data_IF_121095809478
#
_entry.id   IF_121095809478
#
_cell.length_a   1.000
_cell.length_b   1.000
_cell.length_c   1.000
_cell.angle_alpha   90.00
_cell.angle_beta   90.00
_cell.angle_gamma   90.00
#
_symmetry.space_group_name_H-M   'P 1'
#
loop_
_entity.id
_entity.type
_entity.pdbx_description
1 polymer ?
#
# COMPACT_ATOMS: atom_id res chain seq x y z
N UNK A 1 68.56 -3.19 -56.27
CA UNK A 1 67.41 -3.65 -55.90
C UNK A 1 67.06 -3.49 -54.36
N UNK A 2 66.25 -2.93 -54.03
CA UNK A 2 65.48 -2.90 -52.64
C UNK A 2 63.96 -2.14 -53.21
N UNK A 3 63.04 -3.21 -52.64
CA UNK A 3 61.23 -3.10 -53.00
C UNK A 3 60.89 -2.16 -51.66
N UNK A 4 60.70 -1.22 -52.24
CA UNK A 4 59.49 -0.17 -51.22
C UNK A 4 57.82 -0.29 -51.50
N UNK A 5 57.50 -1.03 -50.61
CA UNK A 5 56.05 -1.26 -50.66
C UNK A 5 55.34 -0.14 -50.81
N UNK A 6 54.09 -0.36 -51.38
CA UNK A 6 53.25 0.71 -51.55
C UNK A 6 51.60 0.65 -50.68
N UNK A 7 51.72 1.58 -49.63
CA UNK A 7 50.83 1.69 -48.34
C UNK A 7 49.50 1.98 -49.45
N UNK A 8 48.59 1.19 -49.63
CA UNK A 8 46.96 1.89 -49.51
C UNK A 8 46.49 2.18 -48.46
N UNK A 9 46.41 3.27 -48.18
CA UNK A 9 45.88 3.63 -46.85
C UNK A 9 44.47 4.54 -47.29
N UNK A 10 43.24 3.72 -47.40
CA UNK A 10 42.06 3.81 -47.58
C UNK A 10 41.70 4.58 -46.51
N UNK A 11 41.64 6.04 -47.14
CA UNK A 11 40.87 6.73 -45.69
C UNK A 11 39.45 6.36 -45.62
N UNK A 12 38.75 6.33 -44.38
CA UNK A 12 37.41 6.23 -44.53
C UNK A 12 37.03 7.20 -44.39
N UNK A 13 35.69 7.75 -44.83
CA UNK A 13 35.15 9.36 -45.10
C UNK A 13 34.37 9.49 -43.58
N UNK A 14 34.62 10.65 -43.01
CA UNK A 14 34.08 11.05 -41.38
C UNK A 14 32.73 10.92 -41.15
N UNK A 15 31.86 10.34 -42.63
CA UNK A 15 30.62 9.53 -42.38
C UNK A 15 30.40 8.31 -41.86
N UNK A 16 31.63 7.96 -42.25
CA UNK A 16 31.44 5.93 -41.68
C UNK A 16 31.11 6.27 -39.99
N UNK A 17 32.50 7.37 -39.62
CA UNK A 17 32.50 7.52 -37.91
C UNK A 17 31.16 7.45 -37.18
N UNK A 18 31.21 8.35 -37.88
CA UNK A 18 29.31 8.65 -37.09
C UNK A 18 28.52 8.06 -37.18
N UNK A 19 28.70 7.17 -38.14
CA UNK A 19 27.22 6.26 -38.54
C UNK A 19 27.45 4.64 -37.63
N UNK A 20 29.29 4.30 -37.45
CA UNK A 20 29.50 3.38 -36.64
C UNK A 20 29.14 3.68 -35.23
N UNK A 21 29.44 5.10 -35.05
CA UNK A 21 28.77 5.47 -33.51
C UNK A 21 27.07 5.78 -33.09
N UNK A 22 26.60 6.17 -34.06
CA UNK A 22 25.16 5.87 -33.63
C UNK A 22 24.76 4.26 -33.59
N UNK A 23 25.27 3.64 -34.49
CA UNK A 23 24.53 2.27 -34.34
C UNK A 23 25.04 1.92 -33.25
N UNK A 24 26.21 2.23 -32.35
CA UNK A 24 27.05 1.16 -31.18
C UNK A 24 25.88 2.03 -29.76
N UNK A 25 25.57 3.26 -30.32
CA UNK A 25 24.40 4.15 -29.18
C UNK A 25 23.08 3.53 -29.27
N UNK A 26 22.69 3.30 -30.75
CA UNK A 26 21.31 2.21 -30.66
C UNK A 26 21.48 1.43 -30.21
N UNK A 27 22.72 0.55 -29.93
CA UNK A 27 22.75 -1.30 -29.41
C UNK A 27 22.90 -0.88 -27.49
N UNK A 28 23.44 0.19 -27.26
CA UNK A 28 23.71 0.03 -26.05
C UNK A 28 22.11 0.40 -25.09
N UNK A 29 21.76 1.30 -25.70
CA UNK A 29 20.10 1.78 -25.51
C UNK A 29 19.07 0.45 -25.44
N UNK A 30 19.37 0.05 -26.52
CA UNK A 30 18.70 -1.09 -26.70
C UNK A 30 18.97 -2.41 -26.06
N UNK A 31 20.39 -2.82 -25.15
CA UNK A 31 20.88 -3.29 -24.36
C UNK A 31 20.88 -2.75 -22.74
N UNK A 32 20.14 -1.43 -22.76
CA UNK A 32 19.87 -1.18 -21.21
C UNK A 32 18.68 -1.33 -21.20
N UNK A 33 17.45 -0.87 -22.38
CA UNK A 33 16.21 -1.19 -21.96
C UNK A 33 15.84 -2.72 -22.24
N UNK A 34 16.34 -3.38 -23.03
CA UNK A 34 16.39 -4.55 -23.00
C UNK A 34 16.97 -5.63 -21.55
N UNK A 35 18.14 -4.97 -20.60
CA UNK A 35 18.85 -5.89 -19.53
C UNK A 35 17.30 -4.86 -18.51
N UNK A 36 16.31 -3.39 -18.61
CA UNK A 36 15.72 -3.19 -17.98
C UNK A 36 14.14 -4.22 -18.19
N UNK A 37 14.34 -4.52 -19.35
CA UNK A 37 12.61 -5.22 -19.57
C UNK A 37 13.15 -6.74 -19.22
N UNK A 38 14.48 -7.37 -19.26
CA UNK A 38 14.59 -8.72 -19.25
C UNK A 38 15.00 -8.74 -17.77
N UNK A 39 15.56 -7.52 -16.68
CA UNK A 39 15.42 -7.76 -15.09
C UNK A 39 14.24 -7.95 -14.50
N UNK A 40 12.91 -7.94 -15.53
CA UNK A 40 11.45 -7.89 -14.59
C UNK A 40 10.76 -9.69 -15.05
N UNK A 41 11.66 -10.69 -15.22
CA UNK A 41 11.02 -11.95 -15.36
C UNK A 41 12.38 -12.88 -14.33
N UNK A 42 12.06 -13.61 -13.60
CA UNK A 42 12.42 -14.41 -12.52
C UNK A 42 13.35 -13.89 -11.12
N UNK A 43 12.87 -13.45 -10.38
CA UNK A 43 13.05 -13.19 -9.25
C UNK A 43 12.15 -14.76 -8.65
N UNK A 44 13.50 -15.39 -8.00
CA UNK A 44 12.44 -16.46 -6.86
C UNK A 44 11.97 -15.97 -6.03
N UNK A 45 10.97 -15.72 -5.86
CA UNK A 45 9.84 -15.57 -4.94
C UNK A 45 9.99 -16.64 -3.01
N UNK A 46 10.62 -15.72 -2.73
CA UNK A 46 10.87 -15.63 -1.16
C UNK A 46 10.16 -14.61 -0.44
N UNK A 47 9.00 -14.51 -0.51
CA UNK A 47 8.23 -13.41 0.51
C UNK A 47 8.02 -14.36 1.41
N UNK A 48 8.50 -14.36 2.43
CA UNK A 48 8.45 -14.93 3.57
C UNK A 48 9.24 -13.55 4.90
N UNK A 49 8.39 -13.41 6.11
CA UNK A 49 8.54 -12.52 7.05
C UNK A 49 10.48 -13.10 7.97
N UNK A 50 10.77 -13.42 7.08
CA UNK A 50 12.39 -14.14 7.37
C UNK A 50 13.01 -12.38 8.08
N UNK A 51 12.98 -11.58 7.43
CA UNK A 51 13.54 -10.55 8.07
C UNK A 51 12.76 -9.38 9.22
N UNK A 52 11.72 -10.23 9.30
CA UNK A 52 10.68 -8.83 10.50
C UNK A 52 10.95 -9.69 11.98
N UNK A 53 10.85 -8.28 12.77
CA UNK A 53 11.10 -8.04 14.11
C UNK A 53 9.99 -8.98 14.86
N UNK A 54 10.00 -9.90 15.71
CA UNK A 54 8.85 -10.43 16.31
C UNK A 54 8.50 -11.46 15.31
N UNK A 55 8.63 -12.15 14.37
CA UNK A 55 8.38 -13.06 13.62
C UNK A 55 8.01 -14.52 14.43
N UNK A 56 9.39 -14.67 15.15
CA UNK A 56 8.91 -15.99 16.38
C UNK A 56 7.78 -16.07 17.66
N UNK A 57 8.15 -14.61 17.90
CA UNK A 57 6.94 -14.32 19.41
C UNK A 57 5.47 -14.16 18.94
N UNK A 58 4.87 -13.27 17.65
CA UNK A 58 3.94 -12.91 17.14
C UNK A 58 3.31 -14.31 16.29
N UNK A 59 3.55 -15.04 16.40
CA UNK A 59 2.53 -16.28 15.63
C UNK A 59 1.83 -15.97 14.43
N UNK A 60 2.74 -15.10 13.73
CA UNK A 60 2.37 -14.70 11.89
C UNK A 60 2.90 -15.52 11.03
N UNK A 61 2.72 -16.01 10.64
CA UNK A 61 3.37 -16.36 9.29
C UNK A 61 3.07 -16.06 7.89
N UNK A 62 3.41 -16.02 6.99
CA UNK A 62 2.99 -15.65 5.60
C UNK A 62 1.76 -16.23 5.12
N UNK A 63 2.44 -17.78 5.27
CA UNK A 63 0.89 -18.94 4.77
C UNK A 63 -0.44 -18.61 5.97
N UNK A 64 -0.48 -17.79 6.62
CA UNK A 64 -1.52 -17.17 7.81
C UNK A 64 -2.61 -16.28 6.84
N UNK A 65 -1.50 -15.48 5.83
CA UNK A 65 -2.01 -14.29 5.31
C UNK A 65 -2.57 -14.27 4.13
N UNK A 66 -1.27 -14.76 3.25
CA UNK A 66 -1.57 -15.07 1.79
C UNK A 66 -1.36 -16.76 1.55
N UNK A 67 -1.97 -16.85 0.85
CA UNK A 67 -1.85 -18.12 -0.36
C UNK A 67 -1.38 -18.08 -1.77
N UNK A 68 -0.22 -18.11 -2.08
CA UNK A 68 0.19 -17.75 -3.39
C UNK A 68 -0.79 -18.73 -4.54
N UNK A 69 -0.72 -17.94 -6.17
CA UNK A 69 -1.43 -19.01 -6.71
C UNK A 69 -0.55 -19.98 -7.52
N UNK A 70 -1.00 -21.03 -7.74
CA UNK A 70 -0.02 -22.45 -8.27
C UNK A 70 0.19 -22.36 -9.95
N UNK A 71 1.34 -22.10 -10.03
CA UNK A 71 1.89 -21.28 -10.92
C UNK A 71 2.11 -22.62 -12.04
N UNK A 72 1.57 -22.96 -13.19
CA UNK A 72 1.70 -23.69 -13.91
C UNK A 72 3.25 -23.58 -14.54
N UNK A 73 4.35 -24.93 -14.67
CA UNK A 73 5.31 -25.20 -15.04
C UNK A 73 5.51 -24.39 -16.86
N UNK A 74 4.51 -24.44 -17.07
CA UNK A 74 4.43 -23.56 -18.31
C UNK A 74 3.65 -22.11 -18.45
N UNK A 75 3.76 -20.63 -17.92
CA UNK A 75 2.99 -19.83 -18.14
C UNK A 75 3.01 -18.99 -19.54
N UNK A 76 1.78 -19.71 -19.95
CA UNK A 76 0.92 -19.31 -21.18
C UNK A 76 0.35 -17.81 -20.71
N UNK A 77 0.27 -17.45 -21.85
CA UNK A 77 0.30 -15.82 -21.97
C UNK A 77 -0.97 -15.25 -21.68
N UNK A 78 -2.13 -16.30 -21.87
CA UNK A 78 -3.20 -16.09 -21.64
C UNK A 78 -3.70 -16.55 -19.80
N UNK A 79 -2.78 -17.14 -19.39
CA UNK A 79 -3.20 -17.55 -17.62
C UNK A 79 -1.93 -16.62 -16.79
N UNK A 80 -1.97 -15.67 -17.02
CA UNK A 80 -1.43 -14.81 -15.53
C UNK A 80 -2.44 -15.01 -14.78
N UNK A 81 -1.94 -15.45 -13.28
CA UNK A 81 -2.50 -15.49 -12.54
C UNK A 81 -3.01 -14.43 -11.56
N UNK A 82 -2.14 -13.69 -11.38
CA UNK A 82 -2.45 -12.44 -11.57
C UNK A 82 -3.46 -11.44 -12.02
N UNK A 83 -3.90 -10.22 -11.45
CA UNK A 83 -4.75 -9.62 -11.93
C UNK A 83 -4.09 -8.53 -12.41
N UNK A 84 -4.72 -9.00 -14.50
CA UNK A 84 -3.77 -7.98 -15.38
C UNK A 84 -4.46 -5.86 -14.98
N UNK A 85 -5.45 -5.68 -14.54
CA UNK A 85 -5.98 -4.33 -14.75
C UNK A 85 -6.47 -3.90 -13.28
N UNK A 86 -6.24 -2.59 -12.81
CA UNK A 86 -6.93 -2.19 -11.30
C UNK A 86 -8.47 -2.51 -11.10
N UNK A 87 -9.41 -2.32 -11.92
CA UNK A 87 -10.72 -1.97 -12.14
C UNK A 87 -11.00 -3.82 -11.65
N UNK A 88 -9.85 -4.64 -12.62
CA UNK A 88 -10.00 -6.37 -12.12
C UNK A 88 -9.91 -6.58 -10.77
N UNK A 89 -8.15 -6.03 -10.55
CA UNK A 89 -8.07 -6.03 -8.95
C UNK A 89 -8.69 -5.93 -7.95
N UNK A 90 -9.74 -4.63 -8.13
CA UNK A 90 -10.62 -3.70 -7.08
C UNK A 90 -11.72 -5.18 -7.23
N UNK A 91 -11.92 -5.26 -7.91
CA UNK A 91 -13.39 -6.40 -7.94
C UNK A 91 -12.75 -7.82 -7.14
N UNK A 92 -12.28 -8.34 -7.72
CA UNK A 92 -11.14 -9.32 -7.15
C UNK A 92 -10.96 -9.51 -5.66
N UNK A 93 -10.48 -8.27 -5.14
CA UNK A 93 -10.66 -8.04 -3.37
C UNK A 93 -11.29 -7.97 -3.16
N UNK A 94 -12.66 -7.02 -3.97
CA UNK A 94 -14.05 -6.99 -2.92
C UNK A 94 -14.72 -8.26 -2.73
N UNK A 95 -14.66 -9.27 -4.11
CA UNK A 95 -15.72 -9.66 -4.09
C UNK A 95 -14.71 -11.40 -3.42
N UNK A 96 -13.40 -11.83 -3.12
CA UNK A 96 -12.75 -12.44 -2.55
C UNK A 96 -13.38 -13.06 -1.21
N UNK A 97 -12.75 -14.10 -0.23
CA UNK A 97 -13.58 -14.39 0.67
C UNK A 97 -12.32 -15.33 1.64
N UNK A 98 -12.72 -16.08 2.72
CA UNK A 98 -11.80 -16.77 3.28
C UNK A 98 -12.32 -18.29 2.98
N UNK A 99 -11.56 -19.55 2.89
CA UNK A 99 -12.17 -20.84 2.78
C UNK A 99 -13.08 -21.04 3.91
N UNK A 100 -12.89 -20.86 4.78
CA UNK A 100 -13.40 -21.01 6.41
C UNK A 100 -12.86 -19.86 7.53
N UNK A 101 -13.25 -20.34 9.09
CA UNK A 101 -13.07 -19.34 10.24
C UNK A 101 -11.53 -18.62 10.49
N UNK A 102 -11.09 -18.08 9.97
CA UNK A 102 -9.68 -17.50 9.80
C UNK A 102 -8.76 -18.16 9.47
N UNK A 103 -9.00 -18.31 7.71
CA UNK A 103 -8.26 -19.21 7.23
C UNK A 103 -7.37 -18.01 5.82
N UNK A 104 -6.62 -17.98 5.63
CA UNK A 104 -6.10 -17.30 5.22
C UNK A 104 -7.21 -16.80 3.47
N UNK A 105 -6.79 -15.04 3.01
CA UNK A 105 -7.78 -14.67 2.59
C UNK A 105 -7.56 -14.94 1.20
N UNK A 106 -8.50 -14.96 0.32
CA UNK A 106 -8.49 -15.34 -1.25
C UNK A 106 -9.23 -14.52 -2.19
N UNK A 107 -9.00 -13.78 -3.06
CA UNK A 107 -9.51 -13.24 -3.85
C UNK A 107 -10.04 -13.76 -5.04
N UNK A 108 -11.00 -13.11 -5.50
CA UNK A 108 -12.27 -13.82 -6.18
C UNK A 108 -11.18 -13.72 -7.98
N UNK A 109 -11.10 -15.04 -8.77
CA UNK A 109 -11.18 -14.75 -10.15
C UNK A 109 -9.33 -14.91 -10.37
N UNK A 110 -8.76 -13.83 -10.23
CA UNK A 110 -7.38 -13.40 -9.87
C UNK A 110 -6.50 -12.86 -8.81
N UNK A 111 -5.42 -13.36 -8.99
CA UNK A 111 -4.58 -13.12 -7.59
C UNK A 111 -4.29 -11.46 -7.17
N UNK A 112 -3.68 -11.25 -6.09
CA UNK A 112 -3.03 -9.95 -5.82
C UNK A 112 -1.78 -10.40 -5.24
N UNK A 113 -0.88 -9.79 -5.41
CA UNK A 113 1.05 -10.15 -4.53
C UNK A 113 0.76 -9.87 -3.44
N UNK A 114 1.63 -10.72 -2.88
CA UNK A 114 2.47 -10.15 -1.48
C UNK A 114 3.44 -9.62 -1.51
N UNK A 115 3.80 -8.48 -1.72
CA UNK A 115 5.29 -7.50 -1.59
C UNK A 115 6.18 -7.58 -0.92
N UNK A 116 6.72 -7.63 -1.05
CA UNK A 116 8.10 -7.40 -0.08
C UNK A 116 8.47 -6.00 0.64
N UNK A 117 8.76 -5.50 1.67
CA UNK A 117 9.26 -3.98 2.33
C UNK A 117 9.80 -3.46 0.73
N UNK A 118 11.04 -4.17 0.46
CA UNK A 118 11.43 -3.70 -0.84
C UNK A 118 10.96 -2.91 -2.12
N UNK A 119 9.94 -4.16 -2.16
CA UNK A 119 9.08 -4.06 -3.13
C UNK A 119 7.73 -2.62 -2.81
N UNK A 120 7.46 -2.76 -1.72
CA UNK A 120 6.45 -1.69 -1.22
C UNK A 120 7.16 -0.29 -1.31
N UNK A 121 8.55 -0.27 -1.25
CA UNK A 121 9.63 0.41 -0.95
C UNK A 121 9.62 1.46 -2.51
N UNK A 122 9.72 0.52 -3.40
CA UNK A 122 9.43 0.60 -5.17
C UNK A 122 8.18 0.75 -5.38
N UNK A 123 7.16 0.32 -4.69
CA UNK A 123 6.02 1.09 -5.37
C UNK A 123 5.40 2.46 -4.63
N UNK A 124 6.03 2.64 -3.52
CA UNK A 124 5.75 4.37 -2.91
C UNK A 124 6.86 5.17 -3.62
N UNK A 125 7.73 5.05 -4.07
CA UNK A 125 8.74 5.82 -4.71
C UNK A 125 7.93 6.75 -6.20
N UNK A 126 6.82 5.85 -6.68
CA UNK A 126 5.87 5.95 -7.81
C UNK A 126 5.17 7.24 -7.30
N UNK A 127 4.95 7.68 -5.69
CA UNK A 127 3.93 8.62 -5.43
C UNK A 127 4.78 9.91 -4.89
N UNK A 128 4.56 10.92 -4.64
CA UNK A 128 4.89 11.97 -4.18
C UNK A 128 3.96 12.38 -2.54
N UNK A 129 3.71 11.58 -2.52
CA UNK A 129 2.86 11.64 -0.73
C UNK A 129 1.50 10.66 -0.48
N UNK A 130 1.53 10.20 0.38
CA UNK A 130 0.18 9.37 0.35
C UNK A 130 -0.49 9.47 1.80
N UNK A 131 -1.93 9.72 1.69
CA UNK A 131 -2.68 10.37 3.08
C UNK A 131 -4.21 9.17 3.17
N UNK A 132 -4.03 9.08 4.68
CA UNK A 132 -4.98 8.10 5.09
C UNK A 132 -6.22 8.85 5.46
N UNK A 133 -7.24 8.94 5.31
CA UNK A 133 -8.68 9.89 6.21
C UNK A 133 -9.32 8.73 6.10
N UNK A 134 -10.01 8.76 7.88
CA UNK A 134 -10.64 7.76 8.44
C UNK A 134 -10.78 7.18 9.80
N UNK A 135 -11.30 6.33 10.25
CA UNK A 135 -11.89 6.25 11.16
C UNK A 135 -10.66 4.84 11.81
N UNK A 136 -11.27 4.30 13.18
CA UNK A 136 -10.48 3.37 13.71
C UNK A 136 -10.11 2.05 13.05
N UNK A 137 -11.01 1.65 12.01
CA UNK A 137 -10.78 0.36 10.97
C UNK A 137 -9.37 1.34 9.99
N UNK A 138 -9.61 2.07 9.38
CA UNK A 138 -8.54 2.80 8.46
C UNK A 138 -7.15 3.05 9.13
N UNK A 139 -7.11 3.34 10.92
CA UNK A 139 -6.07 3.44 11.37
C UNK A 139 -5.52 2.64 11.78
N UNK A 140 -6.48 1.12 12.16
CA UNK A 140 -5.74 -0.43 11.55
C UNK A 140 -4.67 -0.61 10.73
N UNK A 141 -5.28 -0.57 9.24
CA UNK A 141 -4.71 -0.45 8.40
C UNK A 141 -3.31 0.54 8.35
N UNK A 142 -3.38 1.73 9.03
CA UNK A 142 -2.36 2.65 8.54
C UNK A 142 -0.89 2.11 9.38
N UNK A 143 -1.54 1.30 10.99
CA UNK A 143 -0.44 0.92 11.59
C UNK A 143 0.26 -0.64 11.29
N UNK A 144 -0.48 -1.33 10.54
CA UNK A 144 -0.38 -2.48 9.51
C UNK A 144 0.79 -2.29 8.60
N UNK A 145 0.01 -1.14 7.67
CA UNK A 145 1.17 -0.38 6.62
C UNK A 145 2.47 -0.34 7.51
N UNK A 146 2.73 0.68 8.46
CA UNK A 146 3.63 0.78 8.97
C UNK A 146 4.44 -0.07 9.72
N UNK A 147 3.91 -1.41 9.60
CA UNK A 147 4.46 -2.75 10.27
C UNK A 147 5.35 -2.88 9.19
N UNK A 148 4.49 -2.92 8.11
CA UNK A 148 5.49 -3.78 6.81
C UNK A 148 6.72 -2.73 6.20
N UNK A 149 6.44 -1.38 6.30
CA UNK A 149 7.78 -0.70 6.16
C UNK A 149 8.70 -0.66 7.47
N UNK A 150 8.13 -1.38 8.35
CA UNK A 150 9.48 -0.93 9.53
C UNK A 150 9.95 -2.63 9.72
N UNK A 151 9.52 -3.09 9.07
CA UNK A 151 9.71 -5.29 8.86
C UNK A 151 9.61 -5.01 10.53
N UNK A 152 8.62 -4.74 11.19
CA UNK A 152 8.90 -5.23 12.37
C UNK A 152 7.13 -5.89 12.74
N UNK A 153 7.12 -6.93 13.44
CA UNK A 153 5.35 -7.40 13.69
C UNK A 153 5.56 -7.38 15.37
N UNK A 154 6.47 -6.48 15.99
CA UNK A 154 6.47 -6.85 17.11
C UNK A 154 5.88 -5.89 17.54
N UNK A 155 6.28 -4.10 16.96
CA UNK A 155 6.04 -3.06 17.91
C UNK A 155 6.01 -2.00 16.31
N UNK A 156 6.24 -2.26 15.39
CA UNK A 156 6.32 -1.62 13.69
C UNK A 156 5.18 -0.67 14.18
N UNK A 157 3.68 -0.77 14.44
CA UNK A 157 3.00 -0.05 14.27
C UNK A 157 2.93 1.18 15.40
N UNK A 158 3.73 1.27 16.27
CA UNK A 158 3.74 1.99 17.40
C UNK A 158 4.73 2.63 17.55
N UNK A 159 4.67 4.32 18.13
CA UNK A 159 6.02 5.25 18.49
C UNK A 159 6.35 5.06 19.87
N UNK A 160 7.26 4.01 19.97
CA UNK A 160 8.00 3.21 20.93
C UNK A 160 8.38 4.14 21.90
N UNK A 161 9.40 5.09 21.16
CA UNK A 161 9.61 6.31 21.75
C UNK A 161 8.42 6.93 23.03
N UNK A 162 7.33 7.09 22.25
CA UNK A 162 6.09 7.12 23.68
C UNK A 162 6.14 6.46 24.92
N UNK A 163 6.94 5.25 24.80
CA UNK A 163 5.82 4.29 25.35
C UNK A 163 7.62 4.03 26.76
N UNK A 164 6.97 3.76 28.05
CA UNK A 164 7.94 2.95 29.00
C UNK A 164 7.98 1.59 29.19
N UNK A 165 8.96 0.51 29.45
CA UNK A 165 9.27 -0.77 29.23
C UNK A 165 7.57 -1.39 29.21
N UNK A 166 7.19 -1.16 30.22
CA UNK A 166 6.06 -2.00 30.74
C UNK A 166 4.79 -1.67 30.15
N UNK A 167 4.42 -0.55 29.11
CA UNK A 167 3.95 -0.17 27.95
C UNK A 167 4.22 -1.11 26.41
N UNK A 168 5.77 -1.14 26.40
CA UNK A 168 6.66 -1.46 25.55
C UNK A 168 6.05 -3.05 25.31
N UNK A 169 6.18 -3.89 26.65
CA UNK A 169 6.17 -5.00 26.94
C UNK A 169 4.52 -5.56 26.75
N UNK A 170 3.50 -4.95 27.16
CA UNK A 170 2.11 -5.59 26.88
C UNK A 170 1.44 -5.14 25.47
N UNK A 171 2.17 -4.24 24.98
CA UNK A 171 1.02 -3.83 23.55
C UNK A 171 2.26 -4.51 22.22
N UNK A 172 2.84 -5.54 23.05
CA UNK A 172 3.75 -6.24 21.25
C UNK A 172 2.47 -6.83 20.71
N UNK A 173 3.08 -7.16 19.47
CA UNK A 173 2.12 -7.96 18.89
C UNK A 173 0.73 -8.24 18.51
N UNK A 174 -0.12 -8.94 18.46
CA UNK A 174 -1.27 -8.69 18.58
C UNK A 174 -2.08 -7.51 19.16
N UNK A 175 -1.42 -7.15 20.30
CA UNK A 175 -2.13 -6.29 21.34
C UNK A 175 -1.73 -4.59 20.60
N UNK A 176 -0.90 -4.72 19.77
CA UNK A 176 -0.75 -3.32 18.81
C UNK A 176 -2.23 -2.79 18.78
N UNK A 177 -3.28 -3.88 18.17
CA UNK A 177 -4.56 -3.59 17.67
C UNK A 177 -5.81 -4.00 18.85
N UNK A 178 -5.14 -5.14 19.37
CA UNK A 178 -6.74 -5.77 20.24
C UNK A 178 -6.38 -4.87 21.63
N UNK A 179 -5.19 -4.14 22.20
CA UNK A 179 -4.93 -3.49 23.55
C UNK A 179 -5.69 -1.79 23.36
N UNK A 180 -6.32 -1.41 23.68
CA UNK A 180 -6.86 -0.06 23.51
C UNK A 180 -6.09 0.96 24.24
N UNK A 181 -5.16 0.45 25.16
CA UNK A 181 -4.12 1.51 25.75
C UNK A 181 -3.16 1.57 25.18
N UNK A 182 -3.27 0.87 23.39
CA UNK A 182 -1.99 1.00 23.23
C UNK A 182 -2.03 1.83 22.15
N UNK A 183 -3.72 2.31 21.88
CA UNK A 183 -3.81 3.18 20.47
C UNK A 183 -3.13 4.90 21.09
N UNK A 184 -3.24 5.40 21.95
CA UNK A 184 -2.42 6.37 21.98
C UNK A 184 -0.53 6.70 21.42
N UNK A 185 -0.51 5.14 21.03
CA UNK A 185 1.39 4.99 20.70
C UNK A 185 1.19 5.12 19.32
N UNK A 186 0.19 4.75 18.42
CA UNK A 186 0.34 4.24 17.35
C UNK A 186 0.36 4.97 16.52
N UNK A 187 1.27 5.29 15.53
CA UNK A 187 2.16 6.43 14.67
C UNK A 187 1.17 6.81 13.56
N UNK A 188 1.17 7.80 13.47
CA UNK A 188 0.59 8.75 12.86
C UNK A 188 1.12 9.46 11.53
N UNK A 189 2.33 9.68 11.88
CA UNK A 189 2.48 10.36 10.72
C UNK A 189 4.25 9.79 10.17
N UNK A 190 4.69 9.30 8.95
CA UNK A 190 5.88 9.01 8.51
C UNK A 190 6.83 9.85 9.14
N UNK A 191 6.84 11.13 9.36
CA UNK A 191 7.22 12.47 9.43
C UNK A 191 7.98 11.96 11.71
N UNK A 192 7.37 11.58 12.17
CA UNK A 192 7.63 11.60 13.74
C UNK A 192 8.76 10.16 13.69
N UNK A 193 8.82 9.29 12.58
CA UNK A 193 9.67 8.29 12.63
C UNK A 193 10.91 9.00 12.01
N UNK A 194 10.81 9.76 11.30
CA UNK A 194 12.20 9.54 10.73
C UNK A 194 12.87 10.95 11.00
N UNK A 195 12.23 12.03 11.97
CA UNK A 195 12.90 13.15 12.83
C UNK A 195 13.39 12.08 14.02
N UNK A 196 12.82 11.21 14.47
CA UNK A 196 13.45 10.24 15.35
C UNK A 196 14.76 9.64 15.16
N UNK A 197 14.75 8.79 13.78
CA UNK A 197 15.68 8.49 13.14
C UNK A 197 16.82 9.16 13.30
N UNK A 198 16.94 10.88 13.06
CA UNK A 198 17.71 11.42 12.86
C UNK A 198 17.99 12.33 13.84
N UNK A 199 17.56 12.05 15.15
CA UNK A 199 18.06 12.25 16.60
C UNK A 199 18.80 11.15 17.14
N UNK A 200 19.07 10.06 16.18
CA UNK A 200 19.99 8.96 16.65
C UNK A 200 19.00 7.87 17.11
N UNK A 201 17.98 7.80 17.37
CA UNK A 201 17.32 6.73 18.09
C UNK A 201 16.42 6.13 16.97
N UNK A 202 17.01 4.84 16.64
CA UNK A 202 16.56 3.99 15.34
C UNK A 202 15.65 2.73 16.22
N UNK A 203 14.84 2.93 16.91
CA UNK A 203 13.86 2.09 17.40
C UNK A 203 12.93 1.83 16.36
N UNK A 204 13.39 0.44 15.61
CA UNK A 204 12.66 0.66 14.35
C UNK A 204 12.00 1.22 13.01
N UNK A 205 13.23 1.97 12.39
CA UNK A 205 13.19 2.51 11.35
C UNK A 205 12.01 2.47 9.81
N UNK A 206 11.96 3.08 9.48
CA UNK A 206 11.40 2.65 7.99
C UNK A 206 12.37 2.19 7.13
N UNK A 207 12.42 1.06 6.52
CA UNK A 207 13.39 0.91 4.97
C UNK A 207 13.68 1.78 3.62
N UNK A 208 12.67 2.56 3.84
CA UNK A 208 12.24 3.54 2.45
C UNK A 208 11.96 5.19 3.19
N UNK A 209 12.87 6.26 3.13
CA UNK A 209 12.44 7.12 3.86
C UNK A 209 12.08 8.58 2.87
N UNK A 210 11.38 8.37 1.78
CA UNK A 210 11.48 9.65 0.73
C UNK A 210 9.87 9.56 0.51
N UNK A 211 8.98 9.08 0.68
CA UNK A 211 7.47 9.33 0.70
C UNK A 211 6.72 9.39 1.72
N UNK A 212 6.58 10.58 2.27
CA UNK A 212 5.24 11.32 3.11
C UNK A 212 4.57 10.39 3.61
N UNK A 213 3.53 9.98 4.41
CA UNK A 213 2.37 9.24 4.84
C UNK A 213 2.18 9.77 6.06
N UNK A 214 0.89 10.40 5.93
CA UNK A 214 0.13 10.61 7.38
C UNK A 214 -1.53 9.78 7.25
N UNK A 215 -1.77 9.87 8.37
CA UNK A 215 -3.03 9.18 8.78
C UNK A 215 -3.84 10.48 9.51
N UNK A 216 -5.27 10.72 9.20
CA UNK A 216 -5.64 11.99 9.06
C UNK A 216 -7.02 11.18 10.04
N UNK A 217 -7.41 11.10 11.51
CA UNK A 217 -8.46 10.45 12.51
C UNK A 217 -9.76 11.30 11.77
N UNK A 218 -10.59 11.12 11.45
CA UNK A 218 -12.05 11.25 10.95
C UNK A 218 -13.06 10.56 11.58
N UNK A 219 -14.52 11.22 12.11
CA UNK A 219 -15.29 10.39 12.52
C UNK A 219 -17.02 10.85 12.31
N UNK A 220 -16.55 12.03 11.37
CA UNK A 220 -17.58 13.19 11.45
C UNK A 220 -17.17 14.31 10.01
N UNK A 221 -17.65 14.79 9.47
CA UNK A 221 -18.20 15.86 8.70
C UNK A 221 -18.97 17.19 9.10
N UNK A 222 -18.62 18.30 9.21
CA UNK A 222 -17.13 18.69 8.83
C UNK A 222 -15.76 17.37 9.89
N UNK A 223 -14.73 17.51 8.86
CA UNK A 223 -13.53 17.33 9.59
C UNK A 223 -13.06 17.35 10.94
N UNK A 224 -12.46 17.31 11.90
CA UNK A 224 -11.82 18.04 12.79
C UNK A 224 -10.94 19.12 12.66
N UNK A 225 -10.33 20.10 13.29
CA UNK A 225 -9.84 21.38 12.97
C UNK A 225 -8.93 21.04 12.59
N UNK A 226 -8.38 21.64 11.75
CA UNK A 226 -6.55 21.17 11.00
C UNK A 226 -6.63 20.15 9.85
N UNK A 227 -7.49 19.14 9.64
CA UNK A 227 -7.18 18.17 8.91
C UNK A 227 -7.05 19.15 7.45
N UNK A 228 -7.99 19.74 6.84
CA UNK A 228 -8.41 20.74 5.45
C UNK A 228 -6.54 21.35 5.56
N UNK A 229 -6.37 22.01 6.44
CA UNK A 229 -4.73 22.56 6.64
C UNK A 229 -3.99 21.98 6.26
N UNK A 230 -3.48 20.25 6.44
CA UNK A 230 -2.51 19.56 6.40
C UNK A 230 -3.06 18.88 5.34
N UNK A 231 -3.95 18.13 4.47
CA UNK A 231 -4.24 18.13 2.83
C UNK A 231 -3.86 19.29 2.02
N UNK A 232 -4.58 20.84 2.34
CA UNK A 232 -3.90 21.61 1.94
C UNK A 232 -2.04 21.73 1.84
N UNK A 233 -1.69 21.62 2.79
CA UNK A 233 -0.26 21.93 2.43
C UNK A 233 0.56 20.77 1.78
N UNK A 234 0.57 19.60 1.75
CA UNK A 234 0.52 18.58 1.14
C UNK A 234 0.29 18.40 -0.08
N UNK A 235 -1.18 18.90 -0.99
CA UNK A 235 -0.84 19.54 -1.98
C UNK A 235 -0.55 20.45 -2.81
N UNK A 236 -0.62 21.44 -1.92
CA UNK A 236 0.22 23.22 -2.03
C UNK A 236 1.45 22.96 -2.21
N UNK A 237 2.11 21.79 -1.68
CA UNK A 237 4.15 21.73 -2.04
C UNK A 237 3.75 21.61 -3.68
N UNK A 238 4.77 22.22 -4.08
CA UNK A 238 4.81 22.19 -5.96
C UNK A 238 5.36 20.89 -6.25
N UNK A 239 4.44 20.25 -7.61
CA UNK A 239 4.78 19.06 -7.67
C UNK A 239 6.11 19.01 -7.86
N UNK A 240 7.16 17.69 -6.50
CA UNK A 240 8.26 17.64 -7.08
C UNK A 240 8.37 17.05 -8.77
N UNK A 241 7.80 16.42 -8.99
CA UNK A 241 7.62 15.98 -9.87
C UNK A 241 5.87 15.60 -10.52
N UNK A 242 5.50 14.99 -11.64
CA UNK A 242 4.44 14.62 -11.94
C UNK A 242 3.69 13.27 -11.72
N UNK A 243 4.25 13.28 -10.45
CA UNK A 243 3.68 11.86 -9.31
C UNK A 243 1.98 11.73 -8.67
N UNK A 244 1.15 11.01 -8.97
CA UNK A 244 0.12 11.47 -7.84
C UNK A 244 -0.11 11.54 -6.77
N UNK A 245 -0.88 11.99 -5.89
CA UNK A 245 -1.14 12.11 -4.46
C UNK A 245 -2.31 11.24 -3.80
N UNK A 246 -2.02 10.14 -3.69
CA UNK A 246 -2.95 9.34 -3.68
C UNK A 246 -3.88 8.90 -1.87
N UNK A 247 -5.07 9.30 -1.75
CA UNK A 247 -6.19 9.79 -0.87
C UNK A 247 -6.75 8.05 -0.65
N UNK A 248 -6.27 7.36 0.39
CA UNK A 248 -7.55 6.41 0.90
C UNK A 248 -8.16 6.96 1.86
N UNK A 249 -9.33 6.37 1.68
CA UNK A 249 -10.45 7.38 2.69
C UNK A 249 -11.80 5.87 2.95
N UNK A 250 -12.10 5.70 4.51
CA UNK A 250 -12.99 4.84 4.95
C UNK A 250 -14.05 5.86 6.03
N UNK A 251 -14.71 5.47 5.90
CA UNK A 251 -15.93 5.63 7.57
C UNK A 251 -16.88 4.56 7.50
N UNK A 252 -17.00 3.82 8.81
CA UNK A 252 -17.84 2.63 8.93
C UNK A 252 -18.75 2.47 10.21
N UNK A 253 -17.69 1.90 10.70
CA UNK A 253 -18.70 1.24 12.08
C UNK A 253 -18.30 2.51 13.74
N UNK A 254 -17.27 3.05 13.75
CA UNK A 254 -16.84 4.04 14.83
C UNK A 254 -17.78 5.69 14.30
N UNK A 255 -18.46 5.81 12.97
CA UNK A 255 -19.50 6.60 12.74
C UNK A 255 -20.45 6.46 12.76
N UNK A 256 -21.05 4.89 13.44
CA UNK A 256 -22.55 4.42 13.43
C UNK A 256 -22.66 4.31 12.50
N UNK A 257 -22.07 3.64 11.75
CA UNK A 257 -22.54 3.60 10.28
C UNK A 257 -23.66 4.41 9.48
N UNK A 258 -23.38 5.99 9.75
CA UNK A 258 -23.91 7.11 9.23
C UNK A 258 -23.59 7.45 7.61
N UNK A 259 -24.91 7.21 6.77
CA UNK A 259 -24.39 6.82 5.62
C UNK A 259 -24.23 9.06 5.05
N UNK A 260 -24.85 9.87 6.02
CA UNK A 260 -25.38 11.22 5.72
C UNK A 260 -23.41 11.51 6.00
N UNK A 261 -22.79 11.20 7.03
CA UNK A 261 -21.42 11.88 7.52
C UNK A 261 -21.06 11.09 6.43
N UNK A 262 -20.35 9.51 5.52
CA UNK A 262 -19.77 9.15 4.56
C UNK A 262 -19.97 10.06 3.56
N UNK A 263 -20.28 10.08 3.20
CA UNK A 263 -21.27 11.07 1.39
C UNK A 263 -20.80 12.37 1.75
N UNK A 264 -20.73 13.10 2.80
CA UNK A 264 -20.35 14.52 3.15
C UNK A 264 -18.80 14.55 3.44
N UNK A 265 -18.41 13.41 3.87
CA UNK A 265 -16.87 13.04 4.13
C UNK A 265 -16.32 12.85 2.79
N UNK A 266 -16.81 12.06 1.78
CA UNK A 266 -16.38 11.83 0.20
C UNK A 266 -16.38 13.53 -0.39
N UNK A 267 -17.56 14.11 -0.49
CA UNK A 267 -17.63 15.80 -0.75
C UNK A 267 -16.30 16.57 -0.35
N UNK A 268 -16.46 16.47 0.89
CA UNK A 268 -15.52 17.57 1.63
C UNK A 268 -13.96 17.37 1.03
N UNK A 269 -13.74 16.21 0.82
CA UNK A 269 -12.26 15.74 1.09
C UNK A 269 -11.81 15.97 -0.64
N UNK A 270 -13.15 15.72 -1.59
CA UNK A 270 -12.82 15.54 -2.71
C UNK A 270 -12.99 17.03 -3.17
N UNK A 271 -13.71 17.82 -3.16
CA UNK A 271 -13.75 19.41 -3.49
C UNK A 271 -12.23 20.10 -2.86
N UNK A 272 -11.63 19.42 -1.70
CA UNK A 272 -10.38 20.13 -1.37
C UNK A 272 -9.63 19.59 -2.09
N UNK A 273 -9.57 18.62 -2.76
CA UNK A 273 -8.09 17.67 -3.84
C UNK A 273 -8.32 18.25 -5.14
N UNK A 274 -9.97 18.67 -5.11
CA UNK A 274 -9.86 19.56 -7.02
C UNK A 274 -9.66 20.69 -6.59
N UNK A 275 -9.47 21.72 -5.91
CA UNK A 275 -8.70 22.70 -5.52
C UNK A 275 -7.29 22.65 -6.20
N UNK A 276 -6.97 21.92 -6.38
CA UNK A 276 -5.42 21.66 -6.98
C UNK A 276 -4.87 20.93 -8.22
N UNK A 277 -4.42 21.48 -8.78
CA UNK A 277 -3.92 21.33 -10.36
C UNK A 277 -2.75 19.85 -10.11
N UNK A 278 -3.02 18.93 -9.43
CA UNK A 278 -2.44 17.51 -8.52
C UNK A 278 -3.45 16.19 -8.90
N UNK A 279 -3.12 15.49 -9.43
CA UNK A 279 -3.35 14.22 -10.16
C UNK A 279 -3.72 13.56 -8.45
N UNK A 280 -5.04 13.43 -7.94
CA UNK A 280 -5.16 13.04 -6.36
C UNK A 280 -6.28 11.19 -6.68
N UNK A 281 -5.77 10.47 -6.67
CA UNK A 281 -6.59 9.19 -7.03
C UNK A 281 -7.54 8.74 -5.45
N UNK A 282 -8.53 8.58 -5.55
CA UNK A 282 -8.99 8.26 -4.43
C UNK A 282 -9.31 6.65 -4.44
N UNK A 283 -9.31 6.24 -3.01
CA UNK A 283 -9.92 5.17 -3.02
C UNK A 283 -10.89 4.89 -1.96
N UNK A 284 -11.91 4.66 -2.00
CA UNK A 284 -13.01 4.60 -0.76
C UNK A 284 -12.73 3.02 -0.53
N UNK A 285 -12.54 2.78 0.95
CA UNK A 285 -12.30 1.59 1.94
C UNK A 285 -13.35 1.55 2.66
N UNK A 286 -14.07 0.46 1.74
CA UNK A 286 -15.46 -0.23 2.70
C UNK A 286 -15.29 -0.89 3.84
N UNK A 287 -16.37 -0.45 4.89
CA UNK A 287 -16.31 -1.20 6.09
C UNK A 287 -15.54 -2.44 6.20
N UNK A 288 -14.86 -3.16 7.25
CA UNK A 288 -15.02 -4.85 7.62
C UNK A 288 -16.35 -5.23 8.21
N UNK A 289 -16.65 -6.02 7.99
CA UNK A 289 -17.82 -6.56 8.66
C UNK A 289 -17.72 -6.59 10.36
N UNK A 290 -19.39 -6.75 10.93
CA UNK A 290 -19.10 -6.88 11.88
C UNK A 290 -18.79 -8.07 12.56
N UNK A 291 -18.17 -8.21 13.56
CA UNK A 291 -17.03 -9.54 14.02
C UNK A 291 -18.20 -10.18 14.77
N UNK A 292 -17.55 -11.63 15.02
CA UNK A 292 -18.80 -12.47 15.43
C UNK A 292 -19.46 -12.18 17.17
N UNK A 293 -18.41 -11.31 17.56
CA UNK A 293 -19.05 -11.20 19.23
C UNK A 293 -20.31 -9.79 19.17
N UNK A 294 -20.12 -9.38 17.96
CA UNK A 294 -21.11 -7.84 17.73
C UNK A 294 -22.68 -8.53 16.68
N UNK A 295 -22.83 -9.29 16.45
CA UNK A 295 -23.46 -10.00 15.38
C UNK A 295 -25.25 -9.06 15.14
N UNK A 296 -25.30 -8.33 13.97
CA UNK A 296 -26.44 -8.25 13.61
C UNK A 296 -26.43 -6.53 12.96
N UNK A 297 -24.99 -5.67 13.38
CA UNK A 297 -24.89 -4.83 12.27
C UNK A 297 -25.08 -4.69 10.87
N UNK A 298 -25.89 -3.94 10.37
CA UNK A 298 -26.29 -4.06 8.87
C UNK A 298 -25.25 -3.28 8.24
N UNK A 299 -24.17 -3.85 8.07
CA UNK A 299 -22.70 -3.39 7.65
C UNK A 299 -22.76 -3.64 6.29
N UNK A 300 -23.06 -5.04 5.84
CA UNK A 300 -23.23 -5.30 4.50
C UNK A 300 -24.13 -4.15 3.45
N UNK A 301 -25.47 -3.58 4.12
CA UNK A 301 -25.48 -2.63 3.42
C UNK A 301 -25.20 -1.37 3.52
N UNK A 302 -24.63 -0.57 4.60
CA UNK A 302 -23.83 0.20 4.57
C UNK A 302 -22.51 0.43 3.50
N UNK A 303 -21.94 -0.89 3.67
CA UNK A 303 -21.25 -0.82 2.44
C UNK A 303 -21.41 -1.20 0.76
N UNK A 304 -22.03 -1.53 0.54
CA UNK A 304 -23.00 -1.46 -0.59
C UNK A 304 -23.46 -0.55 -1.01
N UNK A 305 -23.90 0.80 0.06
CA UNK A 305 -24.19 1.75 -0.30
C UNK A 305 -23.24 2.70 -0.43
N UNK A 306 -22.71 2.71 0.51
CA UNK A 306 -21.10 4.01 0.34
C UNK A 306 -20.32 3.57 -0.79
N UNK A 307 -20.29 2.05 -0.91
CA UNK A 307 -19.35 1.85 -2.54
C UNK A 307 -20.25 2.53 -3.94
N UNK A 308 -21.47 2.52 -3.81
CA UNK A 308 -22.04 2.60 -4.70
C UNK A 308 -21.34 4.73 -4.62
N UNK A 309 -21.49 5.33 -3.99
CA UNK A 309 -21.78 6.93 -3.54
C UNK A 309 -20.28 7.31 -4.24
N UNK A 310 -19.42 6.63 -3.70
CA UNK A 310 -17.89 6.36 -3.85
C UNK A 310 -17.85 6.10 -5.33
N UNK A 311 -18.70 5.23 -6.29
CA UNK A 311 -18.11 5.26 -7.79
C UNK A 311 -18.69 6.00 -8.26
N UNK A 312 -20.14 7.19 -7.92
CA UNK A 312 -20.59 8.22 -8.35
C UNK A 312 -19.59 8.88 -8.76
N UNK A 313 -19.06 9.32 -7.29
CA UNK A 313 -17.85 10.76 -7.21
C UNK A 313 -16.56 10.24 -7.52
N UNK A 314 -16.12 9.15 -9.07
CA UNK A 314 -15.41 8.91 -9.49
C UNK A 314 -14.15 8.57 -8.58
N UNK A 315 -14.48 8.34 -7.49
CA UNK A 315 -13.49 7.19 -6.57
C UNK A 315 -13.54 5.70 -6.75
N UNK A 316 -12.33 4.99 -6.16
CA UNK A 316 -12.51 3.75 -6.74
C UNK A 316 -13.01 3.38 -5.52
N UNK A 317 -12.87 1.70 -5.72
CA UNK A 317 -13.53 1.23 -3.95
C UNK A 317 -12.93 -0.55 -3.70
N UNK A 318 -12.91 -0.39 -2.58
CA UNK A 318 -12.09 -1.87 -2.51
C UNK A 318 -12.79 -2.20 -1.02
N UNK A 319 -13.71 -3.10 -1.09
CA UNK A 319 -14.81 -3.42 0.08
C UNK A 319 -13.83 -4.44 0.76
N UNK A 320 -13.84 -4.26 2.51
CA UNK A 320 -13.77 -5.31 3.34
C UNK A 320 -14.16 -6.30 3.85
N UNK A 321 -15.79 -5.99 3.61
CA UNK A 321 -16.64 -7.22 4.49
C UNK A 321 -16.27 -8.63 4.16
N UNK A 322 -16.46 -8.65 2.55
CA UNK A 322 -16.24 -10.68 3.02
C UNK A 322 -14.85 -11.17 3.17
N UNK A 323 -13.48 -10.03 3.23
CA UNK A 323 -12.76 -10.32 3.80
C UNK A 323 -12.55 -10.70 5.32
N UNK A 324 -13.54 -10.45 5.60
CA UNK A 324 -13.66 -9.86 7.67
C UNK A 324 -14.90 -10.68 7.81
N UNK A 325 -15.57 -11.11 7.18
CA UNK A 325 -16.97 -12.02 7.76
C UNK A 325 -16.60 -13.26 8.30
N UNK A 326 -15.41 -13.81 8.44
CA UNK A 326 -15.60 -15.63 8.55
C UNK A 326 -13.98 -15.18 9.28
N UNK A 327 -13.32 -13.76 10.20
CA UNK A 327 -12.50 -13.46 10.40
C UNK A 327 -12.63 -13.43 11.98
N UNK A 328 -11.88 -13.84 12.94
CA UNK A 328 -12.06 -13.25 14.75
C UNK A 328 -12.16 -11.56 14.56
N UNK A 329 -12.62 -11.56 15.29
CA UNK A 329 -12.95 -9.75 16.05
C UNK A 329 -12.44 -9.78 17.25
N UNK A 330 -11.40 -9.33 18.21
CA UNK A 330 -11.48 -9.05 19.28
C UNK A 330 -12.50 -8.81 20.23
N UNK A 331 -12.75 -7.69 19.83
CA UNK A 331 -14.33 -6.53 20.42
C UNK A 331 -15.44 -6.83 19.48
N UNK A 332 -15.51 -7.12 18.40
CA UNK A 332 -16.74 -7.71 17.65
C UNK A 332 -16.50 -6.13 16.63
N UNK A 333 -16.34 -5.32 16.39
CA UNK A 333 -16.15 -3.84 15.49
C UNK A 333 -14.46 -4.09 14.86
N UNK A 334 -13.64 -4.24 15.69
CA UNK A 334 -11.95 -4.55 15.12
C UNK A 334 -11.26 -5.77 15.17
N UNK A 335 -10.31 -5.64 14.08
CA UNK A 335 -10.06 -7.05 13.79
C UNK A 335 -7.92 -7.19 14.65
N UNK A 336 -7.73 -8.07 14.31
CA UNK A 336 -6.25 -7.99 14.88
C UNK A 336 -5.51 -8.16 13.61
N UNK A 337 -3.84 -7.93 13.91
CA UNK A 337 -2.37 -7.35 13.45
C UNK A 337 -3.25 -8.25 11.95
N UNK A 338 -3.08 -9.95 11.64
CA UNK A 338 -3.26 -10.72 10.99
C UNK A 338 -4.32 -9.71 9.64
N UNK A 339 -5.61 -9.55 10.17
CA UNK A 339 -6.58 -8.82 9.16
C UNK A 339 -6.26 -7.84 8.41
N UNK A 340 -5.45 -6.79 9.54
CA UNK A 340 -4.81 -5.59 9.17
C UNK A 340 -3.60 -5.35 8.01
N UNK A 341 -2.82 -6.37 8.12
CA UNK A 341 -1.67 -6.92 7.50
C UNK A 341 -2.66 -7.07 5.94
N UNK A 342 -3.42 -7.99 5.92
CA UNK A 342 -4.27 -8.18 4.60
C UNK A 342 -4.48 -6.90 3.85
N UNK A 343 -5.31 -6.42 4.53
CA UNK A 343 -5.69 -4.69 4.13
C UNK A 343 -4.86 -3.72 3.56
N UNK A 344 -3.85 -3.93 4.73
CA UNK A 344 -2.59 -3.32 4.38
C UNK A 344 -2.07 -3.39 2.95
N UNK A 345 -1.97 -5.01 2.69
CA UNK A 345 -1.81 -5.71 1.63
C UNK A 345 -2.09 -5.40 0.26
N UNK A 346 -3.47 -5.13 0.53
CA UNK A 346 -4.22 -5.01 -0.47
C UNK A 346 -4.37 -3.51 -1.23
N UNK A 347 -4.22 -2.85 0.07
CA UNK A 347 -4.06 -0.96 -0.51
C UNK A 347 -2.71 -0.64 -1.02
N UNK A 348 -1.81 -1.58 -0.82
CA UNK A 348 -0.51 -1.98 -1.53
C UNK A 348 -0.64 -2.25 -3.21
N UNK A 349 -1.72 -3.22 -3.21
CA UNK A 349 -1.50 -3.78 -4.33
C UNK A 349 -2.15 -2.84 -5.49
N UNK A 350 -3.56 -1.93 -4.99
CA UNK A 350 -4.28 -0.82 -5.33
C UNK A 350 -3.01 0.14 -6.41
N UNK A 351 -2.29 0.51 -5.21
CA UNK A 351 -0.96 1.93 -4.92
C UNK A 351 0.25 1.28 -6.08
N UNK A 352 0.60 0.05 -6.39
CA UNK A 352 1.04 -0.73 -7.08
C UNK A 352 0.58 -0.35 -9.00
N UNK A 353 -0.73 -0.37 -8.83
CA UNK A 353 -1.17 -0.06 -10.23
C UNK A 353 -2.10 1.04 -10.42
N UNK A 354 -1.45 2.28 -9.57
CA UNK A 354 -1.70 3.31 -9.56
C UNK A 354 -0.95 4.04 -11.25
N UNK A 355 -0.97 4.33 -12.18
CA UNK A 355 -0.47 5.07 -12.93
C UNK A 355 0.37 6.44 -13.24
N UNK A 356 1.45 6.48 -13.70
CA UNK A 356 2.59 7.24 -13.45
C UNK A 356 2.01 8.37 -14.46
N UNK A 357 1.82 9.39 -14.11
CA UNK A 357 0.93 10.50 -15.22
C UNK A 357 2.23 10.80 -15.81
#
# INVERSE_FOLDING_TARGET
MAFKPRSTRRSMSRASYYAIGFAVFIIFVLNIVLSAIYSRENVPVSHDFENFEGREDCGVTLSNLYTAPDLPEKVDKNNQPYCAYRNELLEALSGGGRGGFDESYRPKGCHYRWYSSSEICMILERVDGLIFIGDDMLRDIYAAFNMLLRQNLASGALAQWKMDEHQREICRCENQFANYRCSPFVVSTSLEVEERNLEGHHESPYLCHRVPHIFLSTTSSPAPEGHHEILHDLLSSKPRTYKPFPVIHSLGISTGLSYDTATSSMDEFLNTADSFDRASPFLWVGPAAAGHLAPGKPVWKYSMETANEARKRGMEVLNMWNMTVQASSWDGERYGMKVALVQAMMIVNWLAKLESS
#
